data_IF_856600376706
#
_entry.id   IF_856600376706
#
_cell.length_a   1.000
_cell.length_b   1.000
_cell.length_c   1.000
_cell.angle_alpha   90.00
_cell.angle_beta   90.00
_cell.angle_gamma   90.00
#
_symmetry.space_group_name_H-M   'P 1'
#
loop_
_entity.id
_entity.type
_entity.pdbx_description
1 polymer ?
#
# COMPACT_ATOMS: atom_id res chain seq x y z
N UNK A 1 0.87 10.78 -17.44
CA UNK A 1 1.26 9.14 -17.29
C UNK A 1 0.64 8.84 -15.61
N UNK A 2 0.08 8.21 -15.17
CA UNK A 2 -0.39 7.60 -13.89
C UNK A 2 0.57 6.33 -13.74
N UNK A 3 0.39 6.61 -12.32
CA UNK A 3 1.44 5.94 -11.10
C UNK A 3 0.26 5.62 -10.19
N UNK A 4 0.44 4.17 -9.52
CA UNK A 4 -0.48 3.78 -8.48
C UNK A 4 0.83 3.33 -7.61
N UNK A 5 0.91 3.76 -6.60
CA UNK A 5 1.94 3.38 -5.56
C UNK A 5 1.16 2.76 -4.17
N UNK A 6 1.19 1.53 -3.47
CA UNK A 6 0.54 0.62 -2.64
C UNK A 6 1.26 0.89 -1.71
N UNK A 7 1.24 1.30 -0.63
CA UNK A 7 2.11 0.76 0.43
C UNK A 7 1.33 0.26 1.63
N UNK A 8 2.08 -0.96 2.25
CA UNK A 8 1.41 -2.17 3.25
C UNK A 8 2.38 -2.12 4.43
N UNK A 9 2.61 -2.31 5.39
CA UNK A 9 2.95 -2.32 6.74
C UNK A 9 3.98 -3.92 6.39
N UNK A 10 5.00 -3.63 6.81
CA UNK A 10 6.05 -5.13 6.57
C UNK A 10 5.46 -5.90 7.18
N UNK A 11 5.98 -7.34 7.06
CA UNK A 11 5.04 -8.07 7.80
C UNK A 11 6.06 -8.67 9.32
N UNK A 12 5.61 -8.75 10.51
CA UNK A 12 5.97 -8.77 11.88
C UNK A 12 5.38 -7.38 12.22
N UNK A 13 5.14 -6.15 11.71
CA UNK A 13 4.43 -4.77 11.83
C UNK A 13 3.01 -4.82 12.22
N UNK A 14 2.79 -4.71 13.56
CA UNK A 14 1.31 -4.57 14.08
C UNK A 14 0.43 -3.80 13.02
N UNK A 15 -0.62 -4.01 12.18
CA UNK A 15 -1.73 -3.51 11.94
C UNK A 15 -2.77 -3.49 12.56
N UNK A 16 -2.99 -2.70 13.47
CA UNK A 16 -4.23 -2.72 14.11
C UNK A 16 -5.81 -2.15 13.44
N UNK A 17 -5.81 -1.63 12.24
CA UNK A 17 -6.82 -1.32 11.31
C UNK A 17 -6.68 -2.71 10.50
N UNK A 18 -6.39 -3.71 10.30
CA UNK A 18 -6.47 -5.17 9.22
C UNK A 18 -7.34 -6.23 10.59
N UNK A 19 -6.68 -5.73 11.64
CA UNK A 19 -6.87 -6.77 12.69
C UNK A 19 -8.45 -6.31 13.16
N UNK A 20 -8.75 -5.26 13.22
CA UNK A 20 -9.81 -4.46 13.80
C UNK A 20 -11.03 -5.10 12.62
N UNK A 21 -10.93 -5.22 11.08
CA UNK A 21 -11.73 -5.19 10.04
C UNK A 21 -11.24 -7.14 10.25
N UNK A 22 -10.83 -7.80 10.81
CA UNK A 22 -10.97 -9.40 10.58
C UNK A 22 -12.10 -9.55 11.49
N UNK A 23 -11.65 -8.27 12.59
CA UNK A 23 -12.59 -9.08 13.72
C UNK A 23 -14.20 -8.73 13.47
N UNK A 24 -14.48 -7.91 12.73
CA UNK A 24 -15.63 -7.18 11.96
C UNK A 24 -16.39 -8.44 11.24
N UNK A 25 -15.11 -8.61 10.22
CA UNK A 25 -15.39 -9.45 9.47
C UNK A 25 -16.25 -10.94 9.80
N UNK A 26 -15.52 -11.68 11.40
CA UNK A 26 -16.28 -12.65 12.26
C UNK A 26 -17.37 -12.77 12.85
N UNK A 27 -17.63 -11.21 13.14
CA UNK A 27 -18.88 -11.40 13.92
C UNK A 27 -19.68 -10.68 12.85
N UNK A 28 -19.32 -10.56 11.58
CA UNK A 28 -20.54 -10.43 10.52
C UNK A 28 -21.01 -12.13 9.72
N UNK A 29 -20.16 -13.35 10.35
CA UNK A 29 -20.13 -14.29 10.27
C UNK A 29 -19.31 -15.21 9.26
N UNK A 30 -18.56 -14.06 8.21
CA UNK A 30 -16.98 -14.56 7.50
C UNK A 30 -16.22 -15.25 8.11
N UNK A 31 -16.47 -16.43 8.09
CA UNK A 31 -15.35 -17.32 8.89
C UNK A 31 -14.53 -17.73 7.84
N UNK A 32 -14.64 -17.30 6.84
CA UNK A 32 -13.65 -17.89 5.69
C UNK A 32 -11.96 -17.18 5.86
N UNK A 33 -11.91 -15.74 6.34
CA UNK A 33 -11.16 -14.83 6.49
C UNK A 33 -10.00 -15.26 7.24
N UNK A 34 -8.50 -15.71 6.70
CA UNK A 34 -7.51 -16.27 7.65
C UNK A 34 -6.96 -14.95 8.23
N UNK A 35 -6.84 -13.82 7.28
CA UNK A 35 -5.94 -12.82 8.24
C UNK A 35 -6.40 -11.67 7.20
N UNK A 36 -6.47 -10.32 7.69
CA UNK A 36 -6.50 -8.65 6.89
C UNK A 36 -5.29 -7.98 7.04
N UNK A 37 -4.79 -7.95 6.04
CA UNK A 37 -3.69 -6.14 6.24
C UNK A 37 -4.40 -5.33 5.22
N UNK A 38 -4.30 -4.05 5.90
CA UNK A 38 -5.06 -2.49 5.49
C UNK A 38 -3.45 -2.05 5.21
N UNK A 39 -4.10 -1.14 3.73
CA UNK A 39 -2.73 -0.33 3.32
C UNK A 39 -3.29 0.92 2.56
N UNK A 40 -2.54 1.69 2.29
CA UNK A 40 -2.93 3.20 1.42
C UNK A 40 -2.64 2.74 -0.11
N UNK A 41 -3.31 3.18 -1.08
CA UNK A 41 -3.01 3.29 -2.49
C UNK A 41 -3.35 4.90 -2.29
N UNK A 42 -1.76 5.20 -3.30
CA UNK A 42 -1.09 6.51 -3.36
C UNK A 42 -1.30 6.94 -4.75
N UNK A 43 -2.35 7.99 -5.94
CA UNK A 43 -2.05 7.72 -7.53
C UNK A 43 -1.60 9.00 -7.43
N UNK A 44 -0.74 8.98 -8.44
CA UNK A 44 0.16 10.01 -9.10
C UNK A 44 -0.11 10.00 -10.65
N UNK A 45 -0.08 11.51 -10.80
CA UNK A 45 -0.38 11.75 -12.44
C UNK A 45 0.85 12.77 -12.25
N UNK A 46 1.80 12.09 -13.22
CA UNK A 46 3.23 12.73 -13.19
C UNK A 46 3.36 13.08 -14.82
N UNK A 47 3.98 14.03 -15.04
CA UNK A 47 4.92 14.18 -16.43
C UNK A 47 4.88 12.84 -17.08
N UNK A 48 4.87 12.44 -18.78
CA UNK A 48 5.25 12.07 -19.65
C UNK A 48 7.22 11.84 -19.53
N UNK A 49 7.84 10.15 -19.55
CA UNK A 49 9.27 10.83 -19.16
C UNK A 49 9.53 10.48 -17.66
N UNK A 50 8.90 10.39 -17.10
CA UNK A 50 9.38 10.29 -15.43
C UNK A 50 9.51 8.83 -15.42
N UNK A 51 11.12 8.85 -14.82
CA UNK A 51 11.31 7.75 -14.46
C UNK A 51 10.96 7.07 -13.47
N UNK A 52 11.08 5.68 -13.61
CA UNK A 52 10.66 4.73 -12.58
C UNK A 52 11.37 4.96 -11.15
N UNK A 53 12.83 5.07 -11.33
CA UNK A 53 13.85 5.60 -10.04
C UNK A 53 13.70 7.29 -9.57
N UNK A 54 12.54 7.97 -9.99
CA UNK A 54 12.07 8.96 -9.51
C UNK A 54 11.15 8.77 -8.87
N UNK A 55 10.22 8.05 -9.14
CA UNK A 55 9.16 7.33 -8.37
C UNK A 55 9.29 6.42 -7.57
N UNK A 56 9.86 5.70 -7.10
CA UNK A 56 10.58 5.40 -6.17
C UNK A 56 11.16 6.36 -5.18
N UNK A 57 12.31 7.04 -5.83
CA UNK A 57 12.66 8.44 -4.63
C UNK A 57 11.35 8.73 -3.96
N UNK A 58 10.28 9.42 -4.34
CA UNK A 58 9.35 10.32 -3.78
C UNK A 58 9.04 8.82 -2.69
N UNK A 59 8.68 7.90 -3.36
CA UNK A 59 8.34 6.77 -1.97
C UNK A 59 9.01 6.56 -0.86
N UNK A 60 10.26 6.52 -1.16
CA UNK A 60 11.25 6.62 -0.32
C UNK A 60 11.68 7.97 0.44
N UNK A 61 11.66 9.09 0.20
CA UNK A 61 11.83 10.41 0.76
C UNK A 61 10.18 11.00 1.99
N UNK A 62 9.23 10.48 0.86
CA UNK A 62 7.67 10.84 1.23
C UNK A 62 6.55 9.83 1.32
N UNK A 63 6.88 9.29 0.67
CA UNK A 63 5.19 8.70 0.44
C UNK A 63 4.76 7.44 1.59
N UNK A 64 6.55 6.78 1.59
CA UNK A 64 6.18 5.52 2.64
C UNK A 64 7.53 5.70 3.66
N UNK A 65 7.34 5.04 4.80
CA UNK A 65 7.72 4.90 6.09
C UNK A 65 8.42 4.05 5.72
N UNK A 66 9.71 3.74 5.22
CA UNK A 66 10.38 2.59 4.86
C UNK A 66 10.99 1.76 6.11
N UNK A 67 10.75 2.08 7.13
CA UNK A 67 11.45 1.78 8.44
C UNK A 67 10.04 0.75 8.64
N UNK A 68 8.62 0.34 8.47
CA UNK A 68 7.67 0.13 8.44
C UNK A 68 6.73 -0.69 7.51
N UNK A 69 7.35 0.14 6.65
CA UNK A 69 6.33 -0.47 5.35
C UNK A 69 7.01 -0.84 4.03
N UNK A 70 6.20 -1.40 3.43
CA UNK A 70 7.11 -1.85 2.04
C UNK A 70 6.42 -1.10 0.88
N UNK A 71 6.72 -1.09 -0.05
CA UNK A 71 5.75 -0.15 -1.36
C UNK A 71 5.86 -0.91 -2.62
N UNK A 72 5.40 -0.65 -3.25
CA UNK A 72 4.98 -1.15 -4.87
C UNK A 72 4.42 -0.34 -5.89
N UNK A 73 5.09 0.12 -7.15
CA UNK A 73 4.83 0.70 -7.88
C UNK A 73 4.17 0.56 -9.18
N UNK A 74 3.04 0.41 -9.54
CA UNK A 74 2.30 -0.16 -11.01
C UNK A 74 2.30 1.49 -11.55
N UNK A 75 2.57 1.69 -12.65
CA UNK A 75 2.56 2.49 -14.48
C UNK A 75 1.55 1.89 -14.96
N UNK A 76 0.83 3.23 -15.41
CA UNK A 76 -0.04 2.94 -16.10
C UNK A 76 0.23 3.57 -17.66
N UNK A 77 0.52 3.32 -18.52
CA UNK A 77 0.93 3.90 -19.77
C UNK A 77 -0.12 4.26 -20.60
N UNK A 78 -0.58 5.11 -21.00
CA UNK A 78 -1.77 5.50 -21.35
C UNK A 78 -1.29 5.39 -23.50
#
# INVERSE_FOLDING_TARGET
>A
MKARVFITLKPGVLDPQGKAIHHALEGLGFSGVNDVRAGKLIELDVAEGTSESDIEDMCRKLLANTVIENFRIERENA
#
